data_IF_754693443322
#
_entry.id   IF_754693443322
#
_cell.length_a   1.000
_cell.length_b   1.000
_cell.length_c   1.000
_cell.angle_alpha   90.00
_cell.angle_beta   90.00
_cell.angle_gamma   90.00
#
_symmetry.space_group_name_H-M   'P 1'
#
loop_
_entity.id
_entity.type
_entity.pdbx_description
1 polymer ?
#
# COMPACT_ATOMS: atom_id res chain seq x y z
N UNK A 1 7.91 -26.55 -32.57
CA UNK A 1 9.09 -28.42 -32.30
C UNK A 1 8.91 -28.97 -31.45
N UNK A 2 8.51 -30.16 -31.39
CA UNK A 2 8.26 -31.09 -30.52
C UNK A 2 9.78 -31.40 -29.86
N UNK A 3 10.51 -31.45 -28.51
CA UNK A 3 11.17 -31.12 -27.48
C UNK A 3 10.91 -32.49 -27.33
N UNK A 4 11.57 -33.62 -27.87
CA UNK A 4 11.51 -34.77 -27.46
C UNK A 4 13.26 -35.09 -27.24
N UNK A 5 13.31 -35.65 -25.75
CA UNK A 5 14.12 -36.17 -24.91
C UNK A 5 15.26 -35.57 -24.52
N UNK A 6 14.61 -33.82 -24.00
CA UNK A 6 15.33 -33.04 -22.90
C UNK A 6 14.78 -33.07 -21.48
N UNK A 7 15.21 -32.71 -20.66
CA UNK A 7 14.47 -32.67 -19.15
C UNK A 7 14.04 -31.65 -19.01
N UNK A 8 13.29 -31.11 -18.98
CA UNK A 8 12.46 -30.04 -19.03
C UNK A 8 11.34 -29.67 -17.82
N UNK A 9 11.09 -28.57 -16.89
CA UNK A 9 10.07 -28.46 -15.94
C UNK A 9 9.09 -27.90 -16.75
N UNK A 10 7.70 -28.63 -16.10
CA UNK A 10 6.81 -27.90 -16.63
C UNK A 10 6.42 -27.34 -15.59
N UNK A 11 5.74 -25.59 -15.78
CA UNK A 11 4.94 -24.72 -15.08
C UNK A 11 3.85 -25.18 -14.73
N UNK A 12 3.36 -24.50 -13.80
CA UNK A 12 1.36 -24.82 -13.32
C UNK A 12 0.51 -24.12 -14.59
N UNK A 13 1.26 -23.59 -15.56
CA UNK A 13 0.95 -23.27 -16.90
C UNK A 13 0.98 -23.89 -18.39
N UNK A 14 1.43 -25.05 -17.95
CA UNK A 14 1.88 -26.15 -19.28
C UNK A 14 2.83 -25.47 -19.75
N UNK A 15 3.68 -24.47 -19.44
CA UNK A 15 4.88 -23.79 -19.88
C UNK A 15 6.28 -24.78 -19.81
N UNK A 16 7.44 -25.22 -20.96
CA UNK A 16 8.06 -26.34 -20.59
C UNK A 16 9.54 -25.60 -20.71
N UNK A 17 10.02 -25.51 -19.59
CA UNK A 17 11.60 -24.58 -19.68
C UNK A 17 12.93 -26.14 -19.46
N UNK A 18 13.14 -25.77 -20.56
CA UNK A 18 14.58 -26.30 -20.54
C UNK A 18 15.86 -26.77 -19.45
N UNK A 19 15.93 -27.58 -18.99
CA UNK A 19 17.37 -27.60 -17.85
C UNK A 19 18.67 -27.42 -18.54
N UNK A 20 19.03 -28.27 -19.70
CA UNK A 20 20.16 -28.95 -19.87
C UNK A 20 21.29 -27.39 -20.38
N UNK A 21 20.48 -26.39 -20.41
CA UNK A 21 20.93 -24.73 -20.43
C UNK A 21 21.05 -23.76 -19.66
N UNK A 22 21.93 -23.22 -18.68
CA UNK A 22 21.02 -21.72 -18.42
C UNK A 22 20.64 -20.89 -18.70
N UNK A 23 19.71 -20.22 -18.66
CA UNK A 23 19.05 -18.46 -19.67
C UNK A 23 20.38 -17.48 -18.86
N UNK A 24 20.32 -16.46 -19.69
CA UNK A 24 21.14 -15.59 -19.75
C UNK A 24 20.26 -14.41 -18.27
N UNK A 25 19.33 -14.35 -18.41
CA UNK A 25 18.39 -13.79 -17.40
C UNK A 25 18.38 -14.53 -15.70
N UNK A 26 18.70 -15.64 -15.57
CA UNK A 26 18.66 -16.58 -14.42
C UNK A 26 20.35 -16.15 -13.92
N UNK A 27 20.95 -16.00 -14.75
CA UNK A 27 22.53 -16.03 -14.45
C UNK A 27 22.72 -14.86 -14.44
N UNK A 28 21.96 -13.32 -14.76
CA UNK A 28 22.40 -12.35 -14.53
C UNK A 28 21.44 -11.85 -12.76
N UNK A 29 20.44 -12.70 -12.68
CA UNK A 29 19.59 -12.75 -10.71
C UNK A 29 20.69 -13.46 -10.32
N UNK A 30 21.14 -14.18 -10.83
CA UNK A 30 22.27 -15.15 -9.68
C UNK A 30 23.40 -14.11 -9.39
N UNK A 31 23.96 -13.60 -9.92
CA UNK A 31 25.34 -12.60 -9.69
C UNK A 31 24.42 -11.12 -8.88
N UNK A 32 23.11 -10.68 -9.47
CA UNK A 32 22.71 -9.57 -8.51
C UNK A 32 22.24 -10.00 -7.42
N UNK A 33 22.07 -10.96 -7.40
CA UNK A 33 20.78 -11.63 -5.89
C UNK A 33 22.52 -12.06 -4.46
N UNK A 34 23.64 -12.53 -5.52
CA UNK A 34 25.12 -12.77 -4.77
C UNK A 34 25.56 -11.38 -4.48
N UNK A 35 25.47 -10.28 -5.29
CA UNK A 35 26.27 -8.99 -5.18
C UNK A 35 25.64 -8.04 -4.01
N UNK A 36 24.01 -8.44 -4.10
CA UNK A 36 22.74 -7.80 -2.69
C UNK A 36 23.38 -8.64 -1.54
N UNK A 37 23.15 -9.84 -1.79
CA UNK A 37 24.07 -10.45 0.09
C UNK A 37 25.00 -10.05 0.71
N UNK A 38 26.30 -9.84 -0.50
CA UNK A 38 27.10 -9.53 -0.57
C UNK A 38 27.30 -7.77 0.30
N UNK A 39 26.23 -7.31 -0.35
CA UNK A 39 26.12 -5.73 0.48
C UNK A 39 25.33 -5.52 1.86
N UNK A 40 24.25 -6.93 1.43
CA UNK A 40 23.86 -6.32 3.17
C UNK A 40 24.64 -6.87 4.37
N UNK A 41 25.69 -7.86 4.16
CA UNK A 41 26.63 -7.45 5.30
C UNK A 41 27.28 -6.39 5.64
N UNK A 42 27.57 -5.37 5.09
CA UNK A 42 28.16 -4.39 5.10
C UNK A 42 26.48 -3.24 5.37
N UNK A 43 25.77 -3.20 6.00
CA UNK A 43 24.54 -2.51 6.31
C UNK A 43 25.12 -1.86 7.46
N UNK A 44 26.03 -2.43 8.69
CA UNK A 44 26.36 -2.43 9.89
C UNK A 44 27.27 -1.04 9.35
N UNK A 45 27.74 -0.33 8.50
CA UNK A 45 29.00 -0.15 8.66
C UNK A 45 28.40 1.66 8.82
N UNK A 46 28.86 2.29 8.80
CA UNK A 46 28.49 3.89 9.08
C UNK A 46 27.65 4.82 8.00
N UNK A 47 27.06 4.78 8.05
CA UNK A 47 26.18 6.05 6.81
C UNK A 47 25.28 4.65 6.45
N UNK A 48 24.23 5.53 5.38
CA UNK A 48 23.28 4.59 5.04
C UNK A 48 23.56 4.37 3.34
N UNK A 49 24.67 4.21 2.75
CA UNK A 49 25.08 3.83 1.31
C UNK A 49 24.81 2.51 1.28
N UNK A 50 25.19 1.83 2.12
CA UNK A 50 25.15 -0.27 2.02
C UNK A 50 23.68 -0.36 1.85
N UNK A 51 22.45 0.37 2.55
CA UNK A 51 21.48 0.02 2.66
C UNK A 51 20.97 0.53 1.33
N UNK A 52 20.98 1.50 0.99
CA UNK A 52 20.44 2.24 -0.14
C UNK A 52 20.72 1.55 -1.39
N UNK A 53 22.08 0.54 -1.53
CA UNK A 53 23.00 -0.02 -2.86
C UNK A 53 21.68 -1.02 -2.67
N UNK A 54 21.69 -1.84 -1.56
CA UNK A 54 20.95 -3.37 -1.42
C UNK A 54 19.59 -3.06 -1.95
N UNK A 55 18.90 -1.76 -1.50
CA UNK A 55 17.65 -1.61 -1.91
C UNK A 55 17.80 -1.47 -3.40
N UNK A 56 18.43 -0.74 -4.08
CA UNK A 56 18.35 -0.36 -5.56
C UNK A 56 18.66 -1.66 -6.48
N UNK A 57 19.70 -2.66 -5.76
CA UNK A 57 20.10 -3.84 -6.16
C UNK A 57 18.50 -4.97 -6.47
N UNK A 58 17.40 -4.54 -5.07
CA UNK A 58 16.44 -5.20 -4.79
C UNK A 58 15.54 -4.87 -6.11
N UNK A 59 15.33 -3.81 -6.36
CA UNK A 59 14.39 -3.12 -7.14
C UNK A 59 15.02 -3.29 -8.79
N UNK A 60 16.25 -3.61 -9.20
CA UNK A 60 16.72 -4.00 -9.86
C UNK A 60 16.41 -5.52 -10.52
N UNK A 61 16.64 -6.00 -9.41
CA UNK A 61 16.27 -7.26 -9.77
C UNK A 61 14.55 -7.64 -9.94
N UNK A 62 13.96 -6.84 -8.60
CA UNK A 62 12.34 -7.09 -9.41
C UNK A 62 11.88 -6.42 -10.75
N UNK A 63 12.62 -5.75 -10.90
CA UNK A 63 11.97 -5.08 -12.88
C UNK A 63 12.21 -5.85 -13.85
N UNK A 64 13.24 -6.87 -13.72
CA UNK A 64 13.19 -7.72 -14.37
C UNK A 64 11.94 -8.90 -15.18
N UNK A 65 11.04 -9.07 -13.62
CA UNK A 65 10.05 -9.56 -13.72
C UNK A 65 8.84 -8.62 -14.75
N UNK A 66 8.78 -7.44 -13.99
CA UNK A 66 7.92 -6.51 -15.11
C UNK A 66 8.23 -6.50 -16.77
N UNK A 67 9.76 -6.57 -16.66
CA UNK A 67 10.23 -6.36 -18.15
C UNK A 67 9.53 -7.39 -18.77
N UNK A 68 9.55 -8.75 -18.33
CA UNK A 68 9.09 -10.12 -19.31
C UNK A 68 7.67 -10.30 -19.10
N UNK A 69 7.13 -9.52 -18.09
CA UNK A 69 5.58 -10.08 -18.05
C UNK A 69 4.86 -8.80 -19.23
N UNK A 70 5.58 -7.39 -19.48
CA UNK A 70 4.91 -6.45 -20.24
C UNK A 70 5.13 -7.03 -21.61
N UNK A 71 3.86 -6.64 -22.22
CA UNK A 71 4.06 -7.00 -23.67
C UNK A 71 4.67 -5.25 -24.41
N UNK A 72 4.88 -4.48 -23.66
CA UNK A 72 5.44 -3.10 -23.98
C UNK A 72 7.15 -2.98 -24.57
N UNK A 73 7.69 -4.44 -23.74
CA UNK A 73 9.30 -4.56 -23.89
C UNK A 73 9.20 -5.39 -24.96
N UNK A 74 10.77 -5.51 -25.45
CA UNK A 74 11.43 -6.48 -26.51
C UNK A 74 11.54 -7.52 -26.31
N UNK A 75 12.00 -7.59 -25.18
CA UNK A 75 12.57 -8.89 -24.35
C UNK A 75 11.44 -9.60 -23.68
N UNK A 76 10.46 -9.62 -23.98
CA UNK A 76 9.07 -9.96 -23.24
C UNK A 76 8.29 -11.07 -23.60
N UNK A 77 8.00 -11.85 -23.02
CA UNK A 77 7.55 -13.81 -22.42
C UNK A 77 6.32 -13.58 -21.86
N UNK A 78 5.03 -13.62 -22.54
CA UNK A 78 4.30 -13.91 -21.49
C UNK A 78 3.77 -15.43 -20.81
N UNK A 79 4.63 -16.07 -21.38
CA UNK A 79 4.68 -17.91 -20.83
C UNK A 79 5.91 -17.85 -19.51
N UNK A 80 6.57 -16.92 -19.41
CA UNK A 80 7.83 -16.93 -18.71
C UNK A 80 7.18 -15.70 -17.79
N UNK A 81 6.49 -14.65 -18.03
CA UNK A 81 5.73 -13.91 -16.71
C UNK A 81 4.58 -14.48 -15.60
N UNK A 82 3.81 -15.42 -16.42
CA UNK A 82 2.89 -15.86 -16.29
C UNK A 82 3.68 -17.18 -15.43
N UNK A 83 4.30 -18.11 -15.27
CA UNK A 83 4.87 -19.21 -15.18
C UNK A 83 5.55 -18.47 -13.69
N UNK A 84 6.06 -17.15 -13.55
CA UNK A 84 6.89 -17.09 -12.12
C UNK A 84 5.54 -16.20 -11.24
N UNK A 85 4.67 -16.11 -12.11
CA UNK A 85 3.17 -15.96 -10.85
C UNK A 85 2.58 -16.86 -10.46
N UNK A 86 2.31 -18.01 -11.53
CA UNK A 86 1.98 -19.63 -11.34
C UNK A 86 2.82 -20.14 -10.20
N UNK A 87 4.04 -20.49 -10.58
CA UNK A 87 4.76 -20.76 -9.71
C UNK A 87 4.99 -19.82 -8.04
N UNK A 88 4.77 -18.64 -7.87
CA UNK A 88 4.80 -18.21 -6.83
C UNK A 88 3.36 -18.74 -5.84
N UNK A 89 2.46 -18.49 -6.69
CA UNK A 89 1.05 -18.75 -6.11
C UNK A 89 0.89 -20.16 -5.50
N UNK A 90 1.14 -21.32 -6.44
CA UNK A 90 1.58 -22.38 -5.80
C UNK A 90 2.50 -22.38 -4.60
N UNK A 91 3.86 -21.89 -5.07
CA UNK A 91 4.24 -21.92 -3.41
C UNK A 91 3.50 -21.48 -2.20
N UNK A 92 2.80 -20.14 -2.42
CA UNK A 92 2.25 -20.01 -1.20
C UNK A 92 1.13 -20.57 -0.40
N UNK A 93 0.11 -21.41 -1.42
CA UNK A 93 -0.62 -22.09 -1.49
C UNK A 93 -0.45 -23.81 -0.75
N UNK A 94 0.74 -24.06 -1.16
CA UNK A 94 1.52 -25.15 -0.61
C UNK A 94 2.01 -24.43 0.95
N UNK A 95 2.61 -23.87 1.25
CA UNK A 95 2.87 -23.07 2.68
C UNK A 95 1.51 -23.56 3.45
N UNK A 96 0.19 -22.46 3.12
CA UNK A 96 -1.36 -22.23 3.62
C UNK A 96 -1.21 -23.81 3.67
N UNK A 97 -1.92 -24.68 3.06
CA UNK A 97 -1.52 -26.26 3.10
C UNK A 97 -0.56 -26.93 4.10
N UNK A 98 0.24 -26.64 4.20
CA UNK A 98 0.97 -27.22 5.31
C UNK A 98 1.20 -26.91 6.22
N UNK A 99 0.65 -25.53 6.66
CA UNK A 99 0.07 -24.97 7.72
C UNK A 99 -1.03 -25.42 7.99
N UNK A 100 -2.21 -25.45 7.46
CA UNK A 100 -3.73 -26.21 8.26
C UNK A 100 -3.19 -27.89 8.39
N UNK A 101 -2.77 -28.34 7.94
CA UNK A 101 -1.99 -29.66 7.99
C UNK A 101 -1.32 -30.03 9.56
N UNK A 102 -0.55 -28.89 10.03
CA UNK A 102 0.30 -28.36 11.08
C UNK A 102 -0.86 -28.23 12.51
N UNK A 103 -2.36 -28.29 12.16
CA UNK A 103 -2.95 -27.50 12.81
C UNK A 103 -2.91 -26.11 13.54
N UNK A 104 -2.75 -24.84 12.41
CA UNK A 104 -2.22 -23.84 12.36
C UNK A 104 -3.77 -23.31 11.87
N UNK A 105 -4.08 -22.24 12.32
CA UNK A 105 -4.86 -21.10 12.14
C UNK A 105 -4.52 -20.22 11.42
N UNK A 106 -4.70 -20.48 10.11
CA UNK A 106 -4.36 -18.86 9.14
C UNK A 106 -4.97 -17.66 8.80
N UNK A 107 -4.92 -16.85 9.77
CA UNK A 107 -5.31 -15.69 9.56
C UNK A 107 -5.96 -15.11 8.63
N UNK A 108 -4.93 -15.00 7.31
CA UNK A 108 -4.45 -13.79 6.76
C UNK A 108 -3.48 -14.15 5.33
N UNK A 109 -3.73 -14.18 4.12
CA UNK A 109 -2.86 -14.22 3.35
C UNK A 109 -2.56 -12.83 2.33
N UNK A 110 -1.55 -12.18 1.91
CA UNK A 110 -1.38 -11.51 0.85
C UNK A 110 -0.67 -11.84 -0.29
N UNK A 111 -0.08 -12.17 -1.27
CA UNK A 111 0.59 -12.35 -2.18
C UNK A 111 1.88 -13.00 -2.17
N UNK A 112 2.90 -12.83 -1.41
CA UNK A 112 3.67 -13.54 -0.70
C UNK A 112 3.86 -14.03 0.81
N UNK A 113 3.01 -13.56 1.69
CA UNK A 113 2.71 -13.70 3.15
C UNK A 113 1.49 -14.73 3.78
N UNK A 114 2.48 -14.90 4.89
CA UNK A 114 0.98 -15.81 5.39
C UNK A 114 0.86 -15.05 7.08
N UNK A 115 -0.13 -14.95 7.05
CA UNK A 115 -0.27 -14.32 8.83
C UNK A 115 -0.86 -15.49 9.83
N UNK A 116 -0.31 -16.03 10.27
CA UNK A 116 -0.69 -17.41 11.41
C UNK A 116 -1.23 -17.11 12.84
N UNK A 117 -1.75 -17.48 13.87
CA UNK A 117 -1.99 -18.02 15.14
C UNK A 117 -0.45 -18.67 15.62
N UNK A 118 0.29 -17.72 16.26
CA UNK A 118 1.50 -18.29 17.07
C UNK A 118 0.66 -19.38 17.80
N UNK A 119 1.66 -20.65 18.15
CA UNK A 119 1.74 -21.78 19.19
C UNK A 119 2.92 -21.48 20.00
N UNK A 120 3.24 -22.24 20.89
CA UNK A 120 4.17 -22.24 21.90
C UNK A 120 5.46 -22.40 21.24
N UNK A 121 5.34 -22.62 19.97
CA UNK A 121 7.20 -22.98 19.58
C UNK A 121 7.62 -21.83 19.09
N UNK A 122 9.01 -21.94 18.65
CA UNK A 122 9.87 -20.38 18.16
C UNK A 122 9.21 -20.31 16.79
N UNK A 123 8.92 -19.19 16.24
CA UNK A 123 8.27 -18.81 14.88
C UNK A 123 9.58 -19.14 13.91
N UNK A 124 10.47 -18.55 14.18
CA UNK A 124 12.09 -18.74 13.10
C UNK A 124 12.12 -20.51 12.93
N UNK A 125 11.84 -21.17 13.75
CA UNK A 125 11.89 -22.41 13.15
C UNK A 125 10.60 -22.96 12.69
N UNK A 126 9.73 -22.55 12.55
CA UNK A 126 8.05 -22.77 11.80
C UNK A 126 8.62 -22.34 10.34
N UNK A 127 9.28 -21.04 10.20
CA UNK A 127 9.42 -20.36 9.14
C UNK A 127 10.21 -21.11 8.37
N UNK A 128 11.19 -21.81 9.02
CA UNK A 128 12.26 -22.66 8.34
C UNK A 128 11.96 -24.00 7.76
N UNK A 129 10.64 -24.80 8.72
CA UNK A 129 10.15 -25.76 8.33
C UNK A 129 9.33 -25.62 7.23
N UNK A 130 8.31 -24.23 7.10
CA UNK A 130 7.78 -24.31 5.51
C UNK A 130 8.10 -23.76 4.92
N UNK A 131 10.02 -23.92 4.46
CA UNK A 131 10.73 -22.84 3.48
C UNK A 131 10.94 -24.39 2.52
N UNK A 132 10.69 -24.45 1.35
CA UNK A 132 11.33 -25.34 0.66
C UNK A 132 12.41 -24.71 -0.44
N UNK A 133 12.52 -26.14 -1.23
CA UNK A 133 13.63 -25.97 -2.62
C UNK A 133 13.07 -24.89 -3.75
N UNK A 134 13.73 -23.60 -3.36
CA UNK A 134 13.32 -22.45 -4.26
C UNK A 134 12.34 -21.19 -3.53
N UNK A 135 11.68 -22.21 -2.78
CA UNK A 135 11.11 -21.01 -1.42
C UNK A 135 11.04 -20.60 -0.65
N UNK A 136 12.09 -19.74 0.13
CA UNK A 136 12.53 -19.62 1.30
C UNK A 136 11.65 -18.69 2.56
N UNK A 137 11.00 -18.91 3.82
CA UNK A 137 9.90 -18.47 4.08
C UNK A 137 11.04 -17.66 5.11
N UNK A 138 10.60 -16.45 5.74
CA UNK A 138 11.19 -15.82 6.63
C UNK A 138 10.48 -15.53 7.69
N UNK A 139 10.40 -14.94 9.36
CA UNK A 139 9.88 -14.76 9.82
C UNK A 139 10.04 -13.22 9.55
N UNK A 140 9.14 -12.32 9.29
CA UNK A 140 8.98 -10.70 8.74
C UNK A 140 8.47 -10.04 9.79
N UNK A 141 7.59 -10.48 10.84
CA UNK A 141 7.15 -9.61 12.10
C UNK A 141 6.45 -10.81 12.81
N UNK A 142 6.45 -9.77 14.29
CA UNK A 142 5.42 -11.04 15.45
C UNK A 142 4.86 -9.59 15.94
N UNK A 143 3.26 -10.25 15.49
CA UNK A 143 2.10 -8.76 15.99
C UNK A 143 1.51 -9.32 17.11
N UNK A 144 1.38 -7.98 17.85
CA UNK A 144 0.15 -8.72 19.38
C UNK A 144 -1.15 -8.53 18.99
N UNK A 145 -1.47 -7.99 18.02
CA UNK A 145 -2.92 -7.54 17.52
C UNK A 145 -2.82 -7.16 16.07
N UNK A 146 -4.01 -7.98 15.71
CA UNK A 146 -4.00 -7.59 14.10
C UNK A 146 -5.71 -7.56 13.73
N UNK A 147 -6.30 -6.68 12.84
CA UNK A 147 -7.18 -5.92 12.27
C UNK A 147 -7.63 -5.99 10.63
N UNK A 148 -8.49 -6.53 10.12
CA UNK A 148 -9.07 -6.23 8.63
C UNK A 148 -10.17 -6.48 9.08
N UNK A 149 -10.72 -5.74 7.92
CA UNK A 149 -12.29 -5.89 7.56
C UNK A 149 -12.77 -6.62 5.99
N UNK A 150 -11.57 -7.73 5.98
CA UNK A 150 -11.62 -8.69 5.18
C UNK A 150 -11.54 -7.95 3.56
N UNK A 151 -11.31 -7.16 3.55
CA UNK A 151 -10.83 -5.90 2.07
C UNK A 151 -9.58 -6.60 2.10
N UNK A 152 -9.18 -6.69 0.52
CA UNK A 152 -7.72 -7.17 0.28
C UNK A 152 -6.42 -6.51 0.36
N UNK A 153 -5.98 -6.55 1.13
CA UNK A 153 -4.59 -5.36 1.04
C UNK A 153 -4.76 -4.02 2.05
N UNK A 154 -5.38 -4.68 3.11
CA UNK A 154 -6.43 -3.33 4.36
C UNK A 154 -5.77 -4.22 5.30
N UNK A 155 -5.26 -3.83 6.05
CA UNK A 155 -5.09 -4.45 7.61
C UNK A 155 -4.44 -3.57 8.53
N UNK A 156 -4.68 -3.17 9.76
CA UNK A 156 -3.81 -2.85 10.53
C UNK A 156 -3.33 -3.94 11.75
N UNK A 157 -2.11 -3.72 12.45
CA UNK A 157 -1.79 -4.34 13.39
C UNK A 157 -0.39 -3.45 14.62
N UNK A 158 -0.57 -3.93 15.52
CA UNK A 158 0.46 -3.76 16.30
C UNK A 158 1.85 -4.83 16.33
N UNK A 159 2.66 -4.65 15.97
CA UNK A 159 4.03 -5.31 16.37
C UNK A 159 4.69 -5.28 17.29
N UNK A 160 5.19 -6.51 17.64
CA UNK A 160 6.18 -6.55 18.63
C UNK A 160 7.75 -6.62 18.61
N UNK A 161 7.93 -7.54 17.22
CA UNK A 161 9.16 -7.65 16.41
C UNK A 161 9.04 -8.05 14.84
N UNK A 162 10.03 -7.04 14.59
CA UNK A 162 11.60 -6.69 15.22
C UNK A 162 11.19 -5.68 16.13
N UNK A 163 10.49 -4.46 15.98
CA UNK A 163 10.60 -3.44 16.28
C UNK A 163 8.97 -2.88 16.63
N UNK A 164 8.88 -2.34 18.15
CA UNK A 164 7.38 -1.75 18.29
C UNK A 164 6.69 -0.63 17.18
N UNK A 165 5.84 -1.25 16.90
CA UNK A 165 5.61 -0.28 15.77
C UNK A 165 4.09 -0.44 15.86
N UNK A 166 3.15 0.65 14.81
CA UNK A 166 1.89 0.73 14.67
C UNK A 166 1.93 0.28 12.94
N UNK A 167 1.58 -0.35 12.52
CA UNK A 167 1.92 -1.08 10.88
C UNK A 167 0.59 -1.00 10.49
N UNK A 168 0.24 -0.83 9.35
CA UNK A 168 -0.99 -0.12 8.82
C UNK A 168 -0.92 -0.47 7.04
N UNK A 169 -1.65 -1.24 6.19
CA UNK A 169 -1.72 -1.25 4.65
C UNK A 169 -2.93 -0.91 4.29
N UNK A 170 -2.67 -0.29 3.27
CA UNK A 170 -3.80 -0.09 2.41
C UNK A 170 -4.82 0.97 2.48
N UNK A 171 -5.17 1.45 3.88
CA UNK A 171 -5.51 2.62 4.06
C UNK A 171 -5.06 3.71 3.99
N UNK A 172 -6.31 5.01 4.31
CA UNK A 172 -5.61 6.38 3.39
C UNK A 172 -4.94 6.72 4.25
N UNK A 173 -4.39 5.74 4.98
CA UNK A 173 -3.16 7.15 5.73
C UNK A 173 -2.06 7.96 5.20
N UNK A 174 -1.63 7.29 3.34
CA UNK A 174 -0.05 7.56 3.13
C UNK A 174 -1.23 8.27 1.72
N UNK A 175 -2.25 8.73 1.38
CA UNK A 175 -2.30 8.82 0.20
C UNK A 175 -2.55 10.85 0.09
N UNK A 176 -2.28 10.82 -0.91
CA UNK A 176 -2.06 12.53 -1.07
C UNK A 176 -3.19 13.19 -1.08
N UNK A 177 -4.03 12.59 -1.44
CA UNK A 177 -5.63 12.88 -1.62
C UNK A 177 -6.52 12.92 -0.11
N UNK A 178 -5.94 12.80 1.10
CA UNK A 178 -6.44 12.54 2.54
C UNK A 178 -5.97 13.81 2.70
N UNK A 179 -7.17 14.67 3.17
CA UNK A 179 -6.93 16.04 4.47
C UNK A 179 -6.17 15.33 5.90
N UNK A 180 -5.97 16.22 6.62
CA UNK A 180 -4.82 15.72 7.63
C UNK A 180 -5.72 14.90 9.03
N UNK A 181 -6.70 15.83 9.21
CA UNK A 181 -7.97 15.68 10.15
C UNK A 181 -8.48 14.18 9.74
N UNK A 182 -8.57 13.52 8.41
CA UNK A 182 -9.16 12.42 8.30
C UNK A 182 -8.36 11.24 8.53
N UNK A 183 -6.86 11.47 8.19
CA UNK A 183 -5.65 10.25 8.58
C UNK A 183 -5.58 10.20 9.79
N UNK A 184 -5.52 11.58 11.12
CA UNK A 184 -5.65 11.48 12.15
C UNK A 184 -6.57 10.75 12.74
N UNK A 185 -7.41 10.67 12.24
CA UNK A 185 -8.84 10.54 13.34
C UNK A 185 -8.86 8.80 12.70
N UNK A 186 -8.58 8.59 10.95
CA UNK A 186 -8.32 6.79 10.99
C UNK A 186 -7.75 6.20 11.63
N UNK A 187 -6.18 6.93 11.81
CA UNK A 187 -5.31 6.40 12.58
C UNK A 187 -5.43 5.93 14.03
N UNK A 188 -5.90 7.05 14.78
CA UNK A 188 -6.22 6.67 16.05
C UNK A 188 -7.21 5.73 16.48
N UNK A 189 -8.69 6.27 15.33
CA UNK A 189 -9.49 5.02 15.14
C UNK A 189 -8.81 3.53 15.33
N UNK A 190 -8.16 2.99 14.41
CA UNK A 190 -7.30 1.91 13.63
C UNK A 190 -6.45 1.52 15.72
N UNK A 191 -5.97 2.43 15.69
CA UNK A 191 -5.14 1.92 17.47
C UNK A 191 -5.85 1.75 18.27
N UNK A 192 -6.93 2.67 18.58
CA UNK A 192 -8.18 2.24 19.63
C UNK A 192 -8.72 0.84 19.58
N UNK A 193 -9.06 0.73 18.39
CA UNK A 193 -9.69 -0.78 18.25
C UNK A 193 -8.70 -1.59 18.19
N UNK A 194 -7.76 -1.64 17.96
CA UNK A 194 -6.01 -2.57 18.11
C UNK A 194 -5.84 -2.49 19.28
N UNK A 195 -6.64 -2.19 20.61
CA UNK A 195 -6.22 -1.88 21.59
C UNK A 195 -8.06 -2.09 22.82
N UNK A 196 -8.68 -2.75 21.92
CA UNK A 196 -9.91 -3.54 21.85
C UNK A 196 -10.93 -2.49 22.30
N UNK A 197 -11.04 -1.40 22.12
CA UNK A 197 -11.67 -0.29 22.55
C UNK A 197 -12.87 0.63 21.35
N UNK A 198 -13.46 -0.21 20.58
CA UNK A 198 -14.11 0.23 19.39
C UNK A 198 -15.15 1.34 19.70
N UNK A 199 -15.56 1.20 20.55
CA UNK A 199 -16.95 2.37 21.82
C UNK A 199 -16.11 3.49 21.18
N UNK A 200 -14.61 3.94 21.57
CA UNK A 200 -14.15 5.19 21.65
C UNK A 200 -13.64 5.64 20.36
N UNK A 201 -13.40 4.25 19.65
CA UNK A 201 -13.06 4.93 18.28
C UNK A 201 -14.43 5.70 17.59
N UNK A 202 -15.69 5.16 17.89
CA UNK A 202 -16.85 5.67 17.54
C UNK A 202 -16.85 6.88 18.08
N UNK A 203 -16.67 7.01 19.10
CA UNK A 203 -16.94 8.62 20.00
C UNK A 203 -15.56 9.42 19.44
N UNK A 204 -14.78 9.65 19.15
CA UNK A 204 -13.84 9.71 18.38
C UNK A 204 -14.21 10.55 16.64
N UNK A 205 -14.87 9.30 15.77
CA UNK A 205 -15.28 9.48 14.55
C UNK A 205 -16.18 10.44 14.97
N UNK A 206 -17.44 10.28 15.38
CA UNK A 206 -18.57 10.62 15.44
C UNK A 206 -18.12 11.99 15.98
N UNK A 207 -17.53 12.51 16.94
CA UNK A 207 -16.99 14.38 17.46
C UNK A 207 -15.94 14.58 16.79
N UNK A 208 -15.54 14.14 15.90
CA UNK A 208 -14.92 14.79 14.74
C UNK A 208 -15.80 14.98 13.45
N UNK A 209 -16.87 14.64 13.11
CA UNK A 209 -17.74 14.66 12.38
C UNK A 209 -18.37 15.88 12.67
N UNK A 210 -18.93 16.24 14.07
CA UNK A 210 -19.79 17.23 14.71
C UNK A 210 -18.63 18.47 14.91
N UNK A 211 -17.39 18.48 14.64
CA UNK A 211 -16.63 19.54 14.65
C UNK A 211 -16.43 20.47 13.63
N UNK A 212 -16.25 19.29 12.18
CA UNK A 212 -16.22 19.64 10.82
C UNK A 212 -17.43 20.17 10.73
N UNK A 213 -18.53 20.13 11.03
CA UNK A 213 -20.33 20.46 10.84
C UNK A 213 -20.22 21.73 11.33
N UNK A 214 -19.76 21.77 12.41
CA UNK A 214 -19.69 23.22 13.23
C UNK A 214 -18.38 23.85 12.99
N UNK A 215 -18.31 23.87 11.67
CA UNK A 215 -16.78 24.94 11.08
C UNK A 215 -15.47 25.02 12.49
N UNK A 216 -15.43 24.39 13.56
CA UNK A 216 -14.77 23.93 14.84
C UNK A 216 -12.85 23.42 14.33
N UNK A 217 -13.06 23.07 12.91
CA UNK A 217 -12.20 22.54 12.63
C UNK A 217 -11.21 24.02 11.40
N UNK A 218 -9.37 23.69 11.90
CA UNK A 218 -8.93 24.74 11.03
C UNK A 218 -8.58 24.41 9.81
N UNK A 219 -8.57 25.34 9.14
CA UNK A 219 -8.40 24.96 7.42
C UNK A 219 -7.33 23.95 7.30
N UNK A 220 -6.27 24.25 7.59
CA UNK A 220 -5.34 23.88 7.40
C UNK A 220 -5.24 21.85 7.34
N UNK A 221 -6.47 21.53 8.74
CA UNK A 221 -6.82 20.63 8.74
C UNK A 221 -7.22 19.88 7.23
N UNK A 222 -7.54 20.15 6.74
CA UNK A 222 -8.89 20.18 5.55
C UNK A 222 -8.24 20.12 4.43
N UNK A 223 -7.10 20.66 4.35
CA UNK A 223 -6.21 21.07 3.13
C UNK A 223 -5.91 19.56 2.39
N UNK A 224 -6.03 19.53 0.90
CA UNK A 224 -5.75 18.67 0.13
C UNK A 224 -4.33 19.02 -0.59
N UNK A 225 -3.51 18.53 -0.68
CA UNK A 225 -2.34 18.60 -1.32
C UNK A 225 -1.90 17.66 -2.40
N UNK A 226 -1.87 17.75 -3.86
CA UNK A 226 -1.35 16.68 -4.52
C UNK A 226 -0.57 17.21 -5.59
N UNK A 227 0.11 16.43 -6.79
CA UNK A 227 1.13 17.11 -7.96
C UNK A 227 0.03 16.87 -8.92
N UNK A 228 -0.49 17.95 -10.04
CA UNK A 228 -0.81 18.53 -10.72
C UNK A 228 -0.18 18.71 -12.03
N UNK A 229 -0.55 17.62 -13.13
CA UNK A 229 -0.05 17.49 -14.64
C UNK A 229 -0.60 18.48 -15.31
N UNK A 230 -0.01 18.62 -16.12
CA UNK A 230 -0.47 19.75 -17.19
C UNK A 230 -2.12 19.40 -17.52
N UNK A 231 -3.20 20.10 -17.67
CA UNK A 231 -4.45 20.32 -17.92
C UNK A 231 -4.79 19.01 -19.39
N UNK A 232 -3.63 19.33 -20.10
CA UNK A 232 -4.25 18.54 -21.60
C UNK A 232 -3.57 17.04 -21.69
N UNK A 233 -3.30 16.34 -19.71
CA UNK A 233 -3.38 14.82 -20.27
C UNK A 233 -4.04 14.70 -18.87
N UNK A 234 -5.05 15.28 -18.43
CA UNK A 234 -6.22 14.94 -18.07
C UNK A 234 -7.51 14.62 -18.64
N UNK A 235 -8.20 13.85 -18.94
CA UNK A 235 -9.67 13.72 -19.81
C UNK A 235 -10.58 14.56 -19.53
N UNK A 236 -10.74 14.90 -18.47
CA UNK A 236 -11.92 15.89 -17.87
C UNK A 236 -10.95 17.26 -16.95
N UNK A 237 -10.12 18.15 -17.65
CA UNK A 237 -9.58 19.11 -16.89
C UNK A 237 -10.36 19.64 -16.05
N UNK A 238 -10.71 20.64 -16.72
CA UNK A 238 -12.01 21.41 -15.98
C UNK A 238 -12.88 21.13 -14.66
N UNK A 239 -13.04 19.40 -14.72
CA UNK A 239 -13.88 18.98 -13.33
C UNK A 239 -12.71 18.50 -12.45
N UNK A 240 -11.20 18.61 -12.66
CA UNK A 240 -10.24 18.00 -11.48
C UNK A 240 -10.27 19.30 -10.80
N UNK A 241 -9.85 18.92 -9.57
CA UNK A 241 -9.59 19.94 -8.25
C UNK A 241 -8.43 20.58 -8.17
N UNK A 242 -7.53 19.62 -8.64
CA UNK A 242 -6.29 20.47 -8.52
C UNK A 242 -5.67 21.62 -9.94
N UNK A 243 -6.43 20.88 -10.80
CA UNK A 243 -6.00 21.93 -11.78
C UNK A 243 -6.98 22.80 -11.73
N UNK A 244 -8.32 23.02 -11.24
CA UNK A 244 -8.95 24.19 -10.98
C UNK A 244 -8.28 24.98 -9.77
N UNK A 245 -7.72 24.64 -8.73
CA UNK A 245 -7.06 25.21 -7.65
C UNK A 245 -5.63 25.63 -8.99
N UNK A 246 -4.87 24.88 -9.46
CA UNK A 246 -3.60 26.02 -9.87
C UNK A 246 -4.23 26.96 -11.19
N UNK A 247 -5.73 26.62 -11.21
CA UNK A 247 -5.85 28.49 -12.96
C UNK A 247 -6.10 28.98 -11.67
N UNK A 248 -6.84 28.80 -10.52
CA UNK A 248 -7.00 30.37 -9.49
C UNK A 248 -5.73 30.36 -9.04
N UNK A 249 -5.06 29.81 -8.72
CA UNK A 249 -2.82 30.08 -8.55
C UNK A 249 -3.01 31.27 -9.60
N UNK A 250 -2.58 30.50 -10.56
CA UNK A 250 -2.15 31.48 -11.54
C UNK A 250 -2.88 33.04 -12.10
N UNK A 251 -4.40 32.66 -11.71
CA UNK A 251 -5.43 34.34 -11.98
C UNK A 251 -5.11 35.05 -10.73
N UNK A 252 -4.18 34.52 -9.85
CA UNK A 252 -3.75 35.56 -8.84
C UNK A 252 -2.51 35.91 -8.67
N UNK A 253 -1.49 35.75 -9.81
CA UNK A 253 -0.31 35.68 -10.09
C UNK A 253 0.63 35.27 -9.51
N UNK A 254 0.37 33.75 -9.10
CA UNK A 254 1.29 32.92 -8.43
C UNK A 254 1.39 31.79 -8.98
N UNK A 255 2.99 32.01 -10.34
CA UNK A 255 3.23 30.95 -11.47
C UNK A 255 3.15 29.71 -10.75
N UNK A 256 2.56 28.28 -11.65
CA UNK A 256 2.83 27.03 -11.51
C UNK A 256 3.29 26.45 -12.29
N UNK A 257 4.01 25.18 -12.19
CA UNK A 257 4.99 24.24 -13.22
C UNK A 257 3.94 22.87 -13.02
N UNK A 258 3.31 22.41 -14.47
CA UNK A 258 3.24 20.42 -14.33
C UNK A 258 3.85 20.04 -13.40
N UNK A 259 3.12 19.21 -12.60
CA UNK A 259 3.74 18.50 -11.54
C UNK A 259 4.18 18.71 -10.22
N UNK A 260 3.87 19.94 -10.21
CA UNK A 260 4.38 20.41 -8.36
C UNK A 260 3.03 20.05 -7.71
N UNK A 261 2.91 20.19 -6.82
CA UNK A 261 2.30 20.35 -5.26
C UNK A 261 1.07 21.44 -5.16
N UNK A 262 0.19 21.29 -5.59
CA UNK A 262 -0.88 22.53 -5.30
C UNK A 262 -1.89 21.84 -3.97
N UNK A 263 -2.17 22.81 -3.77
CA UNK A 263 -2.73 22.48 -2.28
C UNK A 263 -4.30 23.28 -2.51
N UNK A 264 -5.49 22.76 -1.99
CA UNK A 264 -6.43 23.27 -1.80
C UNK A 264 -7.55 22.83 -0.74
N UNK A 265 -8.65 23.60 -0.93
CA UNK A 265 -10.03 22.96 0.23
C UNK A 265 -11.08 23.06 -1.00
N UNK A 266 -11.91 22.41 -0.50
CA UNK A 266 -13.38 22.12 -1.36
C UNK A 266 -14.01 23.28 -0.50
N UNK A 267 -14.26 24.28 -1.36
CA UNK A 267 -15.66 25.53 -0.71
C UNK A 267 -17.06 25.46 -1.37
N UNK A 268 -17.44 24.41 -2.50
CA UNK A 268 -18.76 23.74 -2.76
C UNK A 268 -18.50 22.69 -3.40
N UNK A 269 -19.14 21.93 -3.00
CA UNK A 269 -19.03 20.39 -3.72
C UNK A 269 -20.57 20.21 -4.27
N UNK A 270 -21.58 20.69 -4.21
CA UNK A 270 -23.14 20.92 -4.82
C UNK A 270 -22.99 21.64 -6.21
N UNK A 271 -21.76 22.24 -6.18
CA UNK A 271 -21.44 22.94 -8.12
C UNK A 271 -20.91 21.73 -8.99
N UNK A 272 -21.28 21.77 -10.18
CA UNK A 272 -20.69 20.84 -10.88
C UNK A 272 -19.89 21.54 -12.43
N UNK A 273 -18.71 21.57 -11.98
CA UNK A 273 -17.63 20.87 -11.44
C UNK A 273 -17.87 21.43 -10.10
N UNK A 274 -17.37 20.85 -8.82
CA UNK A 274 -17.48 21.10 -7.79
C UNK A 274 -16.10 22.20 -7.52
N UNK A 275 -16.59 22.97 -6.93
CA UNK A 275 -15.81 24.55 -7.08
C UNK A 275 -14.97 24.21 -5.16
N UNK A 276 -13.14 24.14 -5.74
CA UNK A 276 -12.25 24.46 -4.71
C UNK A 276 -11.31 26.02 -4.47
N UNK A 277 -10.55 25.98 -3.40
CA UNK A 277 -10.21 27.44 -3.14
C UNK A 277 -8.99 26.91 -3.01
N UNK A 278 -7.36 27.33 -4.06
CA UNK A 278 -6.63 27.43 -3.73
C UNK A 278 -5.98 27.44 -2.13
N UNK A 279 -5.32 26.71 -1.75
CA UNK A 279 -4.47 27.57 -0.25
C UNK A 279 -2.88 27.84 -0.18
N UNK A 280 -2.58 28.52 0.13
CA UNK A 280 -1.41 29.33 0.42
C UNK A 280 -1.02 29.58 1.98
N UNK A 281 -0.04 28.81 1.75
CA UNK A 281 0.42 28.84 3.60
C UNK A 281 0.80 30.22 4.25
N UNK A 282 1.61 30.92 3.59
CA UNK A 282 1.69 32.79 3.25
C UNK A 282 0.55 33.57 4.08
N UNK A 283 -0.51 33.19 3.34
CA UNK A 283 -1.71 33.96 2.92
C UNK A 283 -3.29 33.81 4.39
N UNK A 284 -3.13 34.53 4.91
CA UNK A 284 -4.75 34.21 5.53
C UNK A 284 -6.00 34.45 4.67
N UNK A 285 -6.40 33.19 4.47
CA UNK A 285 -7.08 32.86 3.68
C UNK A 285 -8.57 32.56 4.10
N UNK A 286 -9.74 33.65 4.18
CA UNK A 286 -11.20 33.49 4.80
C UNK A 286 -11.86 33.11 3.71
N UNK A 287 -11.51 31.38 3.59
CA UNK A 287 -12.35 30.68 2.96
C UNK A 287 -13.01 29.76 3.72
N UNK A 288 -14.13 29.57 3.45
CA UNK A 288 -15.24 28.84 4.29
C UNK A 288 -14.93 27.29 3.39
N UNK A 289 -15.20 26.76 4.03
CA UNK A 289 -14.94 25.15 3.62
C UNK A 289 -16.46 24.40 3.48
N UNK A 290 -16.74 23.14 2.66
CA UNK A 290 -17.95 22.87 2.60
C UNK A 290 -17.78 21.73 3.88
N UNK A 291 -18.64 21.61 4.55
CA UNK A 291 -18.61 20.78 5.63
C UNK A 291 -19.48 20.10 5.80
N UNK A 292 -20.02 19.87 4.44
CA UNK A 292 -20.86 18.32 4.36
C UNK A 292 -20.29 17.95 3.69
N UNK A 293 -19.33 18.12 2.26
CA UNK A 293 -18.33 17.37 1.82
C UNK A 293 -17.46 16.53 2.62
N UNK A 294 -16.87 17.56 3.77
CA UNK A 294 -15.68 17.13 4.17
C UNK A 294 -16.16 15.98 5.79
N UNK A 295 -17.48 16.63 6.15
CA UNK A 295 -17.74 14.69 7.03
C UNK A 295 -18.15 13.86 6.57
N UNK A 296 -19.21 13.61 5.09
CA UNK A 296 -19.52 12.81 4.72
C UNK A 296 -18.31 12.23 3.69
N UNK A 297 -17.01 12.68 3.68
CA UNK A 297 -15.18 12.41 3.67
C UNK A 297 -15.18 11.41 4.25
N UNK A 298 -15.28 11.85 5.80
CA UNK A 298 -14.43 11.42 6.71
C UNK A 298 -15.49 9.78 6.76
N UNK A 299 -16.43 10.15 6.85
CA UNK A 299 -17.53 8.82 7.37
C UNK A 299 -17.67 7.95 6.02
N UNK A 300 -16.94 8.11 4.59
CA UNK A 300 -17.06 7.00 4.21
C UNK A 300 -15.35 6.44 4.06
N UNK A 301 -14.42 7.00 4.74
CA UNK A 301 -13.62 6.81 5.07
C UNK A 301 -13.28 5.63 6.28
N UNK A 302 -14.20 5.92 7.06
CA UNK A 302 -14.59 5.05 8.73
C UNK A 302 -15.68 3.75 8.01
N UNK A 303 -16.62 4.19 6.90
CA UNK A 303 -17.78 3.21 6.62
C UNK A 303 -17.24 1.29 6.41
N UNK A 304 -16.27 1.25 6.05
CA UNK A 304 -16.02 -0.43 5.74
C UNK A 304 -15.15 -0.94 7.35
N UNK A 305 -14.30 0.26 8.03
CA UNK A 305 -14.15 -0.27 9.73
C UNK A 305 -15.77 -0.15 10.48
N UNK A 306 -16.80 0.73 10.09
CA UNK A 306 -17.76 0.92 10.88
C UNK A 306 -18.36 -0.51 10.55
N UNK A 307 -18.86 -0.82 9.07
CA UNK A 307 -19.48 -2.46 9.11
C UNK A 307 -18.93 -3.71 9.73
N UNK A 308 -17.86 -3.48 10.51
CA UNK A 308 -17.03 -4.73 11.17
C UNK A 308 -18.15 -4.84 12.90
N UNK A 309 -18.40 -3.41 13.09
CA UNK A 309 -18.45 -3.18 14.56
C UNK A 309 -20.08 -2.74 14.54
N UNK A 310 -20.72 -2.54 13.58
CA UNK A 310 -22.07 -1.98 13.51
C UNK A 310 -22.42 -1.13 14.02
N UNK A 311 -21.76 0.08 13.40
CA UNK A 311 -21.58 1.57 13.97
C UNK A 311 -22.58 2.31 12.81
N UNK A 312 -23.96 2.07 13.02
CA UNK A 312 -25.59 2.15 12.09
C UNK A 312 -25.52 3.98 12.51
N UNK A 313 -24.68 4.27 13.35
CA UNK A 313 -24.90 5.85 13.43
C UNK A 313 -23.49 6.79 13.84
N UNK A 314 -22.90 7.12 12.88
CA UNK A 314 -21.68 8.12 13.13
C UNK A 314 -21.65 9.20 12.88
N UNK A 315 -22.91 9.79 13.43
CA UNK A 315 -23.56 11.06 13.44
C UNK A 315 -23.89 11.80 11.87
N UNK A 316 -24.17 11.25 11.20
CA UNK A 316 -24.48 11.96 9.68
C UNK A 316 -26.05 12.99 9.95
#
# INVERSE_FOLDING_TARGET
>A
RRIVGERCVRSPLGALFRQKRKGIVPDVLKSLWTWRDKTKLKIKEPGDYYDRLQYSIKVLMNSFYGVMASSFYRFTNPKIGGSVTAFARRGIENVYNKLKKMGYTVIYGDTDSVFVQLKDEDPHVLAKELSARGLEMELEKILSTFFTHGAKKRYAAMVEWPKEEFYVKGYELKRGDSFKIQREVLEQSLRLILQDNPDDALRLVTEAVRKIKNEEIELEDLIVTKSVKSPSEYVNPDSNAGVQAAAKLQARGYPWLPGTKISWVVSNSKQTPMEVEPYIETIDMKVKYDRDYYADRLVRTMSDIAGVFDWDDMGL
#
